data_IF_850493044449
#
_entry.id   IF_850493044449
#
_cell.length_a   1.000
_cell.length_b   1.000
_cell.length_c   1.000
_cell.angle_alpha   90.00
_cell.angle_beta   90.00
_cell.angle_gamma   90.00
#
_symmetry.space_group_name_H-M   'P 1'
#
loop_
_entity.id
_entity.type
_entity.pdbx_description
1 polymer ?
2 non-polymer ?
#
# COMPACT_ATOMS: atom_id res chain seq x y z
N UNK A 1 -5.52 1.91 -27.28
CA UNK A 1 -5.56 3.17 -26.54
C UNK A 1 -6.39 3.05 -25.26
N UNK A 2 -5.87 3.47 -24.09
CA UNK A 2 -6.58 3.38 -22.81
C UNK A 2 -5.77 3.98 -21.65
N UNK A 3 -6.09 5.21 -21.27
CA UNK A 3 -5.22 6.04 -20.43
C UNK A 3 -5.55 5.90 -18.95
N UNK A 4 -4.49 5.79 -18.13
CA UNK A 4 -4.59 5.58 -16.68
C UNK A 4 -3.66 6.54 -15.96
N UNK A 5 -4.19 7.27 -14.97
CA UNK A 5 -3.41 8.20 -14.15
C UNK A 5 -3.07 7.54 -12.82
N UNK A 6 -1.79 7.61 -12.44
CA UNK A 6 -1.30 6.98 -11.22
C UNK A 6 -0.51 8.02 -10.43
N UNK A 7 -0.92 8.26 -9.19
CA UNK A 7 -0.34 9.35 -8.40
C UNK A 7 0.81 8.85 -7.52
N UNK A 8 1.83 9.70 -7.37
CA UNK A 8 2.97 9.36 -6.56
C UNK A 8 3.64 8.11 -7.10
N UNK A 9 3.95 8.13 -8.40
CA UNK A 9 4.28 6.93 -9.16
C UNK A 9 5.65 6.38 -8.83
N UNK A 10 6.49 7.11 -8.11
CA UNK A 10 7.78 6.59 -7.70
C UNK A 10 7.72 5.80 -6.39
N UNK A 11 6.52 5.53 -5.88
CA UNK A 11 6.37 4.79 -4.65
C UNK A 11 6.50 3.28 -4.81
N UNK A 12 6.60 2.63 -3.65
CA UNK A 12 6.90 1.19 -3.56
C UNK A 12 5.86 0.35 -4.29
N UNK A 13 4.59 0.51 -3.92
CA UNK A 13 3.53 -0.18 -4.65
C UNK A 13 3.36 0.43 -6.02
N UNK A 14 3.25 1.76 -6.09
CA UNK A 14 2.93 2.43 -7.35
C UNK A 14 3.88 2.06 -8.45
N UNK A 15 5.17 1.95 -8.15
CA UNK A 15 6.13 1.54 -9.18
C UNK A 15 5.81 0.15 -9.74
N UNK A 16 5.37 -0.78 -8.88
CA UNK A 16 4.89 -2.07 -9.35
C UNK A 16 3.60 -1.92 -10.18
N UNK A 17 2.64 -1.17 -9.68
CA UNK A 17 1.43 -0.89 -10.45
C UNK A 17 1.79 -0.37 -11.83
N UNK A 18 2.79 0.50 -11.90
CA UNK A 18 3.17 1.10 -13.16
C UNK A 18 3.74 0.06 -14.11
N UNK A 19 4.74 -0.71 -13.65
CA UNK A 19 5.29 -1.80 -14.45
C UNK A 19 4.20 -2.68 -15.02
N UNK A 20 3.30 -3.16 -14.16
CA UNK A 20 2.26 -4.08 -14.60
C UNK A 20 1.28 -3.40 -15.57
N UNK A 21 0.89 -2.15 -15.29
CA UNK A 21 0.06 -1.40 -16.22
C UNK A 21 0.71 -1.30 -17.59
N UNK A 22 1.99 -0.91 -17.61
CA UNK A 22 2.69 -0.77 -18.89
C UNK A 22 2.77 -2.10 -19.62
N UNK A 23 2.96 -3.19 -18.87
CA UNK A 23 3.04 -4.52 -19.47
C UNK A 23 1.72 -4.92 -20.12
N UNK A 24 0.59 -4.41 -19.63
CA UNK A 24 -0.70 -4.63 -20.26
C UNK A 24 -1.06 -3.51 -21.25
N UNK A 25 -0.09 -2.68 -21.62
CA UNK A 25 -0.20 -1.73 -22.72
C UNK A 25 -1.23 -0.64 -22.45
N UNK A 26 -1.39 -0.23 -21.19
CA UNK A 26 -2.11 1.00 -20.94
C UNK A 26 -1.17 2.19 -21.16
N UNK A 27 -1.76 3.33 -21.48
CA UNK A 27 -1.03 4.58 -21.36
C UNK A 27 -1.04 4.99 -19.90
N UNK A 28 0.12 5.41 -19.40
CA UNK A 28 0.29 5.66 -17.97
C UNK A 28 0.80 7.08 -17.81
N UNK A 29 0.07 7.90 -17.07
CA UNK A 29 0.53 9.22 -16.63
C UNK A 29 0.68 9.12 -15.12
N UNK A 30 1.92 9.19 -14.65
CA UNK A 30 2.19 9.18 -13.23
C UNK A 30 2.45 10.59 -12.74
N UNK A 31 2.03 10.87 -11.51
CA UNK A 31 2.40 12.13 -10.89
C UNK A 31 3.53 11.87 -9.91
N UNK A 32 4.38 12.88 -9.74
CA UNK A 32 5.58 12.80 -8.91
C UNK A 32 5.82 14.16 -8.26
N UNK A 33 6.64 14.13 -7.21
CA UNK A 33 6.86 15.34 -6.42
C UNK A 33 7.77 16.33 -7.14
N UNK A 34 8.77 15.84 -7.87
CA UNK A 34 9.78 16.71 -8.45
C UNK A 34 10.00 16.36 -9.92
N UNK A 35 10.72 17.26 -10.60
CA UNK A 35 11.16 16.96 -11.96
C UNK A 35 12.17 15.85 -11.94
N UNK A 36 13.04 15.84 -10.93
CA UNK A 36 14.00 14.75 -10.77
C UNK A 36 13.28 13.42 -10.73
N UNK A 37 12.35 13.27 -9.78
CA UNK A 37 11.51 12.07 -9.67
C UNK A 37 10.99 11.59 -11.02
N UNK A 38 10.33 12.48 -11.75
CA UNK A 38 9.74 12.12 -13.02
C UNK A 38 10.74 11.55 -14.01
N UNK A 39 11.83 12.28 -14.25
CA UNK A 39 12.83 11.84 -15.24
C UNK A 39 13.47 10.53 -14.81
N UNK A 40 13.63 10.31 -13.51
CA UNK A 40 14.15 9.03 -13.02
C UNK A 40 13.18 7.88 -13.34
N UNK A 41 11.89 8.10 -13.14
CA UNK A 41 10.88 7.10 -13.46
C UNK A 41 10.95 6.68 -14.92
N UNK A 42 11.07 7.66 -15.83
CA UNK A 42 11.09 7.35 -17.25
C UNK A 42 12.34 6.57 -17.65
N UNK A 43 13.47 6.88 -17.01
CA UNK A 43 14.71 6.21 -17.35
C UNK A 43 14.69 4.76 -16.88
N UNK A 44 14.11 4.52 -15.70
CA UNK A 44 13.99 3.15 -15.20
C UNK A 44 13.28 2.24 -16.18
N UNK A 45 12.31 2.75 -16.92
CA UNK A 45 11.62 1.96 -17.93
C UNK A 45 12.17 2.17 -19.34
N UNK A 46 13.22 2.98 -19.49
CA UNK A 46 13.81 3.25 -20.79
C UNK A 46 12.81 3.92 -21.73
N UNK A 47 12.13 4.95 -21.20
CA UNK A 47 11.21 5.86 -21.88
C UNK A 47 10.29 5.16 -22.88
N UNK A 48 9.32 4.36 -22.44
CA UNK A 48 8.35 3.80 -23.39
C UNK A 48 7.52 4.91 -24.00
N UNK A 49 6.90 4.58 -25.13
CA UNK A 49 6.00 5.54 -25.77
C UNK A 49 4.74 5.74 -24.94
N UNK A 50 4.35 4.75 -24.15
CA UNK A 50 3.09 4.83 -23.42
C UNK A 50 3.28 5.18 -21.94
N UNK A 51 4.29 5.99 -21.60
CA UNK A 51 4.50 6.42 -20.22
C UNK A 51 4.98 7.87 -20.18
N UNK A 52 4.18 8.75 -19.55
CA UNK A 52 4.52 10.15 -19.33
C UNK A 52 4.40 10.46 -17.84
N UNK A 53 4.75 11.70 -17.46
CA UNK A 53 4.61 12.09 -16.06
C UNK A 53 4.26 13.56 -15.91
N UNK A 54 3.42 13.85 -14.92
CA UNK A 54 3.08 15.21 -14.51
C UNK A 54 3.55 15.44 -13.08
N UNK A 55 3.70 16.72 -12.73
CA UNK A 55 4.24 17.10 -11.42
C UNK A 55 3.10 17.61 -10.53
N UNK A 56 2.90 16.92 -9.40
CA UNK A 56 2.02 17.35 -8.33
C UNK A 56 2.88 17.35 -7.06
N UNK A 57 3.41 18.53 -6.72
CA UNK A 57 4.38 18.61 -5.62
C UNK A 57 3.77 18.23 -4.28
N UNK A 58 2.44 18.32 -4.15
CA UNK A 58 1.73 17.95 -2.92
C UNK A 58 0.33 17.52 -3.32
N UNK A 59 0.05 16.22 -3.14
CA UNK A 59 -1.24 15.66 -3.54
C UNK A 59 -2.39 16.13 -2.65
N UNK A 60 -2.08 16.68 -1.48
CA UNK A 60 -3.09 17.01 -0.50
C UNK A 60 -3.72 18.38 -0.68
N UNK A 61 -3.03 19.31 -1.32
CA UNK A 61 -3.51 20.68 -1.38
C UNK A 61 -4.72 20.82 -2.31
N UNK A 62 -5.43 21.93 -2.13
CA UNK A 62 -6.64 22.21 -2.89
C UNK A 62 -6.31 22.38 -4.35
N UNK A 63 -6.97 21.58 -5.19
CA UNK A 63 -6.72 21.64 -6.61
C UNK A 63 -5.40 21.06 -7.05
N UNK A 64 -4.81 20.16 -6.25
CA UNK A 64 -3.47 19.65 -6.55
C UNK A 64 -3.42 18.91 -7.88
N UNK A 65 -4.51 18.24 -8.23
CA UNK A 65 -4.63 17.51 -9.49
C UNK A 65 -5.44 18.26 -10.53
N UNK A 66 -5.59 19.57 -10.36
CA UNK A 66 -6.44 20.38 -11.23
C UNK A 66 -5.90 20.44 -12.66
N UNK A 67 -4.61 20.74 -12.82
CA UNK A 67 -4.06 20.98 -14.15
C UNK A 67 -4.05 19.71 -14.99
N UNK A 68 -3.68 18.59 -14.36
CA UNK A 68 -3.44 17.36 -15.11
C UNK A 68 -4.75 16.75 -15.60
N UNK A 69 -5.82 16.86 -14.80
CA UNK A 69 -7.12 16.39 -15.26
C UNK A 69 -7.62 17.23 -16.44
N UNK A 70 -7.32 18.53 -16.44
CA UNK A 70 -7.74 19.41 -17.53
C UNK A 70 -6.89 19.22 -18.77
N UNK A 71 -5.61 18.88 -18.59
CA UNK A 71 -4.69 18.68 -19.69
C UNK A 71 -4.74 17.26 -20.26
N UNK A 72 -5.47 16.35 -19.64
CA UNK A 72 -5.52 14.96 -20.08
C UNK A 72 -6.95 14.43 -19.93
N UNK A 73 -7.88 15.06 -20.64
CA UNK A 73 -9.26 14.64 -20.60
C UNK A 73 -9.53 13.27 -21.21
N UNK A 74 -8.53 12.62 -21.78
CA UNK A 74 -8.69 11.31 -22.38
C UNK A 74 -8.64 10.18 -21.35
N UNK A 75 -8.19 10.48 -20.15
CA UNK A 75 -8.03 9.46 -19.13
C UNK A 75 -9.39 8.98 -18.64
N UNK A 76 -9.47 7.69 -18.28
CA UNK A 76 -10.65 7.07 -17.70
C UNK A 76 -10.43 6.49 -16.31
N UNK A 77 -9.19 6.24 -15.89
CA UNK A 77 -8.89 5.55 -14.64
C UNK A 77 -7.93 6.40 -13.81
N UNK A 78 -8.21 6.52 -12.51
CA UNK A 78 -7.37 7.26 -11.56
C UNK A 78 -7.04 6.33 -10.41
N UNK A 79 -5.76 5.99 -10.28
CA UNK A 79 -5.26 5.20 -9.16
C UNK A 79 -4.52 6.15 -8.21
N UNK A 80 -5.00 6.24 -6.98
CA UNK A 80 -4.48 7.17 -6.00
C UNK A 80 -3.65 6.38 -5.00
N UNK A 81 -2.35 6.65 -4.95
CA UNK A 81 -1.46 5.91 -4.08
C UNK A 81 -0.75 6.78 -3.05
N UNK A 82 -0.70 8.10 -3.25
CA UNK A 82 0.18 8.96 -2.47
C UNK A 82 -0.41 9.28 -1.10
N UNK A 83 0.39 9.05 -0.04
CA UNK A 83 0.02 9.37 1.32
C UNK A 83 1.29 9.36 2.16
N UNK A 84 1.49 10.35 3.08
CA UNK A 84 2.65 10.27 3.99
C UNK A 84 2.64 8.98 4.79
N UNK A 85 3.61 8.08 4.48
CA UNK A 85 3.72 6.79 5.14
C UNK A 85 4.45 6.90 6.48
N UNK A 86 5.32 7.91 6.63
CA UNK A 86 5.79 8.34 7.95
C UNK A 86 6.35 9.75 7.84
N UNK A 87 6.56 10.35 9.00
CA UNK A 87 7.28 11.60 9.16
C UNK A 87 8.06 11.51 10.46
N UNK A 88 8.30 12.65 11.10
CA UNK A 88 8.69 12.71 12.50
C UNK A 88 7.60 13.59 13.13
N UNK A 89 6.51 12.95 13.55
CA UNK A 89 5.28 13.68 13.84
C UNK A 89 5.40 14.41 15.18
N UNK A 90 5.29 15.75 15.13
CA UNK A 90 5.28 16.58 16.33
C UNK A 90 3.86 16.88 16.81
N UNK A 91 2.88 16.71 15.95
CA UNK A 91 1.49 17.03 16.23
C UNK A 91 0.67 16.23 15.24
N UNK A 92 -0.16 15.30 15.72
CA UNK A 92 -0.75 14.33 14.81
C UNK A 92 -1.75 15.00 13.87
N UNK A 93 -2.65 15.83 14.40
CA UNK A 93 -3.70 16.35 13.54
C UNK A 93 -3.14 17.33 12.53
N UNK A 94 -2.14 18.14 12.91
CA UNK A 94 -1.55 19.06 11.95
C UNK A 94 -0.71 18.32 10.93
N UNK A 95 0.18 17.45 11.40
CA UNK A 95 1.14 16.82 10.49
C UNK A 95 0.56 15.67 9.69
N UNK A 96 -0.55 15.08 10.13
CA UNK A 96 -0.90 13.74 9.67
C UNK A 96 -2.37 13.52 9.33
N UNK A 97 -3.26 13.97 10.21
CA UNK A 97 -4.68 13.61 10.14
C UNK A 97 -5.41 14.43 9.10
N UNK A 98 -5.66 15.70 9.42
CA UNK A 98 -6.23 16.73 8.56
C UNK A 98 -5.60 16.76 7.18
N UNK A 99 -4.29 16.48 7.02
CA UNK A 99 -3.76 16.28 5.65
C UNK A 99 -4.42 15.12 4.92
N UNK A 100 -4.50 13.96 5.57
CA UNK A 100 -5.06 12.79 4.91
C UNK A 100 -6.52 13.02 4.51
N UNK A 101 -7.27 13.72 5.35
CA UNK A 101 -8.72 13.87 5.21
C UNK A 101 -9.04 15.02 4.26
N UNK A 102 -8.59 16.23 4.61
CA UNK A 102 -8.81 17.36 3.72
C UNK A 102 -8.00 17.25 2.44
N UNK A 103 -7.03 16.31 2.38
CA UNK A 103 -6.29 16.02 1.17
C UNK A 103 -7.02 15.06 0.25
N UNK A 104 -7.68 14.05 0.80
CA UNK A 104 -8.43 13.13 -0.03
C UNK A 104 -9.62 13.82 -0.68
N UNK A 105 -10.16 14.83 -0.01
CA UNK A 105 -11.21 15.65 -0.62
C UNK A 105 -10.69 16.40 -1.83
N UNK A 106 -9.49 16.99 -1.71
CA UNK A 106 -8.85 17.77 -2.76
C UNK A 106 -8.28 16.89 -3.86
N UNK A 107 -8.57 15.61 -3.83
CA UNK A 107 -8.38 14.72 -4.96
C UNK A 107 -9.70 14.44 -5.64
N UNK A 108 -10.70 14.07 -4.85
CA UNK A 108 -12.02 13.75 -5.38
C UNK A 108 -12.74 14.99 -5.88
N UNK A 109 -12.65 16.10 -5.13
CA UNK A 109 -13.13 17.38 -5.66
C UNK A 109 -12.51 17.68 -7.02
N UNK A 110 -11.22 17.39 -7.18
CA UNK A 110 -10.56 17.61 -8.46
C UNK A 110 -11.16 16.75 -9.56
N UNK A 111 -11.51 15.50 -9.24
CA UNK A 111 -12.04 14.58 -10.25
C UNK A 111 -13.51 14.88 -10.55
N UNK A 112 -14.32 15.11 -9.53
CA UNK A 112 -15.72 15.45 -9.75
C UNK A 112 -15.83 16.69 -10.62
N UNK A 113 -14.87 17.61 -10.51
CA UNK A 113 -14.86 18.78 -11.35
C UNK A 113 -14.39 18.46 -12.76
N UNK A 114 -13.14 18.04 -12.88
CA UNK A 114 -12.47 18.03 -14.17
C UNK A 114 -12.12 16.64 -14.71
N UNK A 115 -12.35 15.58 -13.94
CA UNK A 115 -12.21 14.24 -14.49
C UNK A 115 -13.47 13.82 -15.19
N UNK A 116 -13.60 14.23 -16.46
CA UNK A 116 -14.86 14.10 -17.19
C UNK A 116 -15.09 12.67 -17.69
N UNK A 117 -14.11 12.11 -18.41
CA UNK A 117 -14.19 10.75 -18.90
C UNK A 117 -13.61 9.75 -17.93
N UNK A 118 -13.54 10.07 -16.65
CA UNK A 118 -13.04 9.16 -15.63
C UNK A 118 -14.19 8.29 -15.12
N UNK A 119 -14.03 6.98 -15.25
CA UNK A 119 -15.07 5.99 -14.97
C UNK A 119 -14.81 5.16 -13.73
N UNK A 120 -13.57 4.74 -13.52
CA UNK A 120 -13.26 3.87 -12.40
C UNK A 120 -12.07 4.46 -11.64
N UNK A 121 -12.18 4.50 -10.32
CA UNK A 121 -11.21 5.13 -9.43
C UNK A 121 -10.82 4.14 -8.34
N UNK A 122 -9.53 4.08 -8.02
CA UNK A 122 -9.02 3.16 -7.00
C UNK A 122 -8.12 3.91 -6.02
N UNK A 123 -8.49 3.89 -4.74
CA UNK A 123 -7.70 4.50 -3.67
C UNK A 123 -7.02 3.39 -2.88
N UNK A 124 -5.78 3.64 -2.48
CA UNK A 124 -5.06 2.71 -1.63
C UNK A 124 -5.28 3.13 -0.18
N UNK A 125 -5.98 2.29 0.56
CA UNK A 125 -6.15 2.49 1.98
C UNK A 125 -5.33 1.48 2.76
N UNK A 126 -5.91 0.84 3.77
CA UNK A 126 -5.13 -0.06 4.59
C UNK A 126 -6.04 -1.05 5.27
N UNK A 127 -5.43 -2.16 5.69
CA UNK A 127 -6.10 -3.04 6.63
C UNK A 127 -6.26 -2.35 7.98
N UNK A 128 -5.38 -1.38 8.29
CA UNK A 128 -5.55 -0.60 9.50
C UNK A 128 -6.85 0.19 9.52
N UNK A 129 -7.50 0.36 8.37
CA UNK A 129 -8.82 1.00 8.35
C UNK A 129 -9.94 0.00 8.57
N UNK A 130 -9.64 -1.28 8.57
CA UNK A 130 -10.63 -2.32 8.75
C UNK A 130 -10.64 -2.85 10.18
N UNK A 131 -9.47 -3.23 10.69
CA UNK A 131 -9.40 -3.93 11.97
C UNK A 131 -9.28 -2.96 13.14
N UNK A 132 -10.07 -3.26 14.19
CA UNK A 132 -10.01 -2.57 15.48
C UNK A 132 -9.06 -3.30 16.41
N UNK A 133 -8.30 -2.52 17.20
CA UNK A 133 -7.35 -3.05 18.17
C UNK A 133 -7.87 -4.24 18.96
N UNK A 134 -8.96 -4.05 19.72
CA UNK A 134 -9.48 -5.14 20.53
C UNK A 134 -9.84 -6.35 19.68
N UNK A 135 -10.42 -6.14 18.48
CA UNK A 135 -10.87 -7.28 17.69
C UNK A 135 -9.70 -8.04 17.10
N UNK A 136 -8.70 -7.32 16.58
CA UNK A 136 -7.55 -7.92 15.93
C UNK A 136 -6.77 -8.87 16.84
N UNK A 137 -6.88 -8.70 18.17
CA UNK A 137 -6.20 -9.56 19.13
C UNK A 137 -7.06 -10.73 19.59
N UNK A 138 -8.34 -10.74 19.22
CA UNK A 138 -9.26 -11.78 19.62
C UNK A 138 -9.02 -13.01 18.74
N UNK A 139 -8.38 -14.03 19.30
CA UNK A 139 -8.15 -15.31 18.62
C UNK A 139 -9.44 -15.90 18.06
N UNK A 140 -10.57 -15.60 18.68
CA UNK A 140 -11.85 -16.16 18.31
C UNK A 140 -12.62 -15.30 17.32
N UNK A 141 -12.08 -14.14 16.96
CA UNK A 141 -12.75 -13.18 16.08
C UNK A 141 -12.52 -13.52 14.61
N UNK A 142 -13.35 -12.91 13.76
CA UNK A 142 -13.24 -13.02 12.31
C UNK A 142 -13.45 -11.63 11.70
N UNK A 143 -12.36 -10.97 11.29
CA UNK A 143 -12.43 -9.65 10.68
C UNK A 143 -12.58 -9.79 9.16
N UNK A 144 -13.52 -9.04 8.59
CA UNK A 144 -13.81 -9.09 7.15
C UNK A 144 -13.71 -7.69 6.52
N UNK A 145 -14.23 -7.56 5.29
CA UNK A 145 -14.22 -6.30 4.54
C UNK A 145 -15.25 -5.31 5.04
N UNK A 146 -16.29 -5.81 5.73
CA UNK A 146 -17.33 -4.94 6.27
C UNK A 146 -16.86 -4.25 7.54
N UNK A 147 -15.89 -4.83 8.25
CA UNK A 147 -15.41 -4.26 9.49
C UNK A 147 -14.70 -2.93 9.29
N UNK A 148 -14.98 -1.98 10.18
CA UNK A 148 -14.25 -0.73 10.26
C UNK A 148 -13.58 -0.60 11.61
N UNK A 149 -12.32 -0.25 11.57
CA UNK A 149 -11.59 0.26 12.72
C UNK A 149 -12.37 1.34 13.45
N UNK A 150 -12.76 1.09 14.70
CA UNK A 150 -13.62 2.03 15.40
C UNK A 150 -12.87 3.08 16.19
N UNK A 151 -11.60 3.34 15.87
CA UNK A 151 -10.79 4.27 16.65
C UNK A 151 -11.37 5.68 16.58
N UNK A 152 -11.45 6.33 17.74
CA UNK A 152 -11.92 7.70 17.79
C UNK A 152 -10.90 8.64 17.16
N UNK A 153 -11.39 9.84 16.83
CA UNK A 153 -10.48 10.91 16.42
C UNK A 153 -9.56 11.31 17.57
N UNK A 154 -10.11 11.38 18.79
CA UNK A 154 -9.29 11.70 19.95
C UNK A 154 -8.23 10.63 20.20
N UNK A 155 -8.57 9.37 19.88
CA UNK A 155 -7.62 8.28 20.09
C UNK A 155 -6.53 8.32 19.04
N UNK A 156 -6.89 8.64 17.78
CA UNK A 156 -5.90 8.79 16.71
C UNK A 156 -4.76 9.75 17.08
N UNK A 157 -5.01 10.72 17.94
CA UNK A 157 -4.06 11.77 18.29
C UNK A 157 -3.04 11.38 19.36
N UNK A 158 -3.19 10.21 20.01
CA UNK A 158 -2.35 9.87 21.16
C UNK A 158 -0.88 9.75 20.76
N UNK A 159 -0.60 9.07 19.66
CA UNK A 159 0.78 8.77 19.28
C UNK A 159 0.81 8.54 17.79
N UNK A 160 2.01 8.47 17.19
CA UNK A 160 2.10 8.34 15.72
C UNK A 160 1.58 7.04 15.16
N UNK A 161 1.52 5.96 15.93
CA UNK A 161 0.95 4.71 15.42
C UNK A 161 -0.56 4.81 15.30
N UNK A 162 -1.22 5.21 16.39
CA UNK A 162 -2.61 5.62 16.34
C UNK A 162 -2.88 6.67 15.29
N UNK A 163 -1.99 7.66 15.20
CA UNK A 163 -1.99 8.59 14.09
C UNK A 163 -2.11 7.92 12.74
N UNK A 164 -1.16 7.07 12.38
CA UNK A 164 -1.18 6.49 11.04
C UNK A 164 -2.45 5.67 10.84
N UNK A 165 -2.77 4.80 11.79
CA UNK A 165 -3.97 3.99 11.70
C UNK A 165 -5.21 4.87 11.58
N UNK A 166 -5.23 5.99 12.31
CA UNK A 166 -6.35 6.90 12.23
C UNK A 166 -6.46 7.59 10.88
N UNK A 167 -5.31 8.04 10.34
CA UNK A 167 -5.26 8.62 9.01
C UNK A 167 -5.88 7.70 7.98
N UNK A 168 -5.58 6.42 8.06
CA UNK A 168 -6.17 5.49 7.10
C UNK A 168 -7.68 5.44 7.28
N UNK A 169 -8.14 5.25 8.51
CA UNK A 169 -9.57 5.17 8.76
C UNK A 169 -10.29 6.42 8.28
N UNK A 170 -9.89 7.59 8.78
CA UNK A 170 -10.67 8.79 8.50
C UNK A 170 -10.57 9.23 7.06
N UNK A 171 -9.45 8.93 6.39
CA UNK A 171 -9.30 9.30 4.98
C UNK A 171 -10.18 8.44 4.08
N UNK A 172 -10.20 7.13 4.28
CA UNK A 172 -11.08 6.31 3.48
C UNK A 172 -12.54 6.57 3.83
N UNK A 173 -12.83 6.87 5.09
CA UNK A 173 -14.17 7.34 5.45
C UNK A 173 -14.57 8.51 4.56
N UNK A 174 -13.68 9.49 4.46
CA UNK A 174 -13.94 10.68 3.67
C UNK A 174 -14.22 10.34 2.23
N UNK A 175 -13.59 9.27 1.73
CA UNK A 175 -13.67 8.92 0.33
C UNK A 175 -15.02 8.31 -0.02
N UNK A 176 -15.57 7.46 0.85
CA UNK A 176 -16.92 6.98 0.62
C UNK A 176 -17.95 8.07 0.90
N UNK A 177 -17.76 8.81 2.00
CA UNK A 177 -18.66 9.91 2.33
C UNK A 177 -18.79 10.88 1.16
N UNK A 178 -17.74 11.00 0.35
CA UNK A 178 -17.78 11.91 -0.79
C UNK A 178 -18.72 11.40 -1.88
N UNK A 179 -18.64 10.11 -2.20
CA UNK A 179 -19.47 9.57 -3.26
C UNK A 179 -20.91 9.36 -2.82
N UNK A 180 -21.20 9.57 -1.54
CA UNK A 180 -22.56 9.58 -1.05
C UNK A 180 -23.13 10.98 -0.97
N UNK A 181 -22.29 11.99 -0.77
CA UNK A 181 -22.72 13.37 -0.60
C UNK A 181 -22.69 14.17 -1.89
N UNK A 182 -22.49 13.52 -3.03
CA UNK A 182 -22.49 14.20 -4.33
C UNK A 182 -23.35 13.41 -5.30
N UNK A 183 -24.03 14.14 -6.18
CA UNK A 183 -25.12 13.59 -6.98
C UNK A 183 -24.62 12.73 -8.15
N UNK A 184 -24.44 13.33 -9.32
CA UNK A 184 -24.07 12.54 -10.49
C UNK A 184 -22.57 12.23 -10.42
N UNK A 185 -22.25 11.25 -9.58
CA UNK A 185 -20.91 10.70 -9.44
C UNK A 185 -20.61 9.89 -10.69
N UNK A 186 -19.81 10.46 -11.59
CA UNK A 186 -19.66 9.85 -12.91
C UNK A 186 -18.71 8.67 -12.89
N UNK A 187 -17.99 8.47 -11.79
CA UNK A 187 -17.05 7.36 -11.66
C UNK A 187 -17.52 6.44 -10.55
N UNK A 188 -16.93 5.25 -10.52
CA UNK A 188 -17.09 4.34 -9.39
C UNK A 188 -15.79 4.26 -8.62
N UNK A 189 -15.91 3.93 -7.34
CA UNK A 189 -14.79 3.87 -6.41
C UNK A 189 -14.57 2.46 -5.93
N UNK A 190 -13.34 1.98 -6.04
CA UNK A 190 -12.89 0.78 -5.36
C UNK A 190 -11.70 1.13 -4.48
N UNK A 191 -11.48 0.29 -3.50
CA UNK A 191 -10.46 0.56 -2.50
C UNK A 191 -9.66 -0.71 -2.22
N UNK A 192 -8.36 -0.51 -1.97
CA UNK A 192 -7.42 -1.60 -1.73
C UNK A 192 -6.89 -1.39 -0.33
N UNK A 193 -7.13 -2.36 0.55
CA UNK A 193 -6.80 -2.26 1.97
C UNK A 193 -5.84 -3.38 2.33
N UNK A 194 -4.54 -3.18 2.17
CA UNK A 194 -3.56 -4.22 2.50
C UNK A 194 -3.09 -4.22 3.95
N UNK A 195 -2.64 -5.39 4.38
CA UNK A 195 -1.89 -5.47 5.62
C UNK A 195 -0.45 -5.03 5.35
N UNK A 196 0.51 -5.51 6.12
CA UNK A 196 1.90 -5.12 5.90
C UNK A 196 2.38 -5.64 4.55
N UNK A 197 2.89 -4.73 3.72
CA UNK A 197 3.29 -5.05 2.36
C UNK A 197 4.78 -5.39 2.34
N UNK A 198 5.09 -6.66 2.08
CA UNK A 198 6.44 -7.17 1.87
C UNK A 198 6.71 -7.38 0.37
N UNK A 199 7.94 -7.71 0.04
CA UNK A 199 8.29 -8.08 -1.30
C UNK A 199 9.40 -7.22 -1.83
N UNK A 200 9.96 -7.59 -2.99
CA UNK A 200 11.04 -6.79 -3.57
C UNK A 200 10.56 -5.47 -4.14
N UNK A 201 11.48 -4.52 -4.22
CA UNK A 201 11.29 -3.31 -5.00
C UNK A 201 11.12 -3.67 -6.48
N UNK A 202 10.50 -2.75 -7.21
CA UNK A 202 10.31 -2.95 -8.63
C UNK A 202 11.64 -3.06 -9.38
N UNK A 203 12.65 -2.36 -8.89
CA UNK A 203 13.99 -2.40 -9.45
C UNK A 203 14.98 -2.52 -8.31
N UNK A 204 15.92 -3.46 -8.42
CA UNK A 204 17.01 -3.54 -7.46
C UNK A 204 17.86 -2.30 -7.42
N UNK A 205 17.79 -1.47 -8.46
CA UNK A 205 18.45 -0.17 -8.49
C UNK A 205 18.15 0.63 -7.24
N UNK A 206 16.86 0.66 -6.88
CA UNK A 206 16.33 1.54 -5.86
C UNK A 206 16.71 1.13 -4.44
N UNK A 207 17.35 0.00 -4.22
CA UNK A 207 17.60 -0.44 -2.86
C UNK A 207 18.56 0.52 -2.18
N UNK A 208 18.13 1.04 -1.02
CA UNK A 208 18.95 1.77 -0.07
C UNK A 208 19.07 0.93 1.20
N UNK A 209 19.92 1.38 2.13
CA UNK A 209 20.21 0.57 3.31
C UNK A 209 18.96 0.39 4.17
N UNK A 210 18.19 1.45 4.36
CA UNK A 210 16.89 1.39 5.03
C UNK A 210 15.80 1.71 4.00
N UNK A 211 14.92 0.75 3.74
CA UNK A 211 13.89 0.89 2.71
C UNK A 211 12.71 1.67 3.27
N UNK A 212 12.33 2.76 2.59
CA UNK A 212 11.18 3.56 3.00
C UNK A 212 9.88 2.76 2.84
N UNK A 213 9.90 1.51 3.29
CA UNK A 213 8.78 0.60 3.11
C UNK A 213 8.54 -0.13 4.42
N UNK A 214 7.42 -0.84 4.47
CA UNK A 214 7.19 -1.84 5.52
C UNK A 214 8.10 -3.05 5.36
N UNK A 215 8.80 -3.17 4.22
CA UNK A 215 9.87 -4.14 4.13
C UNK A 215 11.04 -3.75 5.02
N UNK A 216 10.97 -2.59 5.68
CA UNK A 216 11.91 -2.29 6.76
C UNK A 216 11.65 -3.14 7.99
N UNK A 217 10.48 -3.79 8.06
CA UNK A 217 10.24 -4.84 9.05
C UNK A 217 11.23 -5.98 8.83
N UNK A 218 11.41 -6.36 7.57
CA UNK A 218 12.36 -7.41 7.23
C UNK A 218 13.78 -6.90 7.37
N UNK A 219 14.09 -5.78 6.69
CA UNK A 219 15.43 -5.22 6.71
C UNK A 219 15.95 -5.10 8.14
N UNK A 220 15.09 -4.68 9.08
CA UNK A 220 15.49 -4.57 10.47
C UNK A 220 16.06 -5.89 11.00
N UNK A 221 15.58 -7.02 10.49
CA UNK A 221 16.11 -8.32 10.88
C UNK A 221 17.58 -8.44 10.49
N UNK A 222 17.93 -8.01 9.26
CA UNK A 222 19.29 -8.15 8.72
C UNK A 222 20.29 -7.25 9.42
N UNK A 223 19.83 -6.26 10.15
CA UNK A 223 20.70 -5.39 10.93
C UNK A 223 20.83 -5.87 12.37
N UNK A 224 20.18 -6.97 12.72
CA UNK A 224 20.37 -7.59 14.02
C UNK A 224 21.71 -8.34 14.08
N UNK A 225 22.12 -8.63 15.30
CA UNK A 225 23.33 -9.34 15.62
C UNK A 225 23.00 -10.66 16.32
N UNK A 226 23.85 -11.68 16.20
CA UNK A 226 23.52 -12.99 16.80
C UNK A 226 23.03 -12.96 18.24
N UNK A 227 23.69 -12.20 19.12
CA UNK A 227 23.26 -12.16 20.51
C UNK A 227 22.13 -11.19 20.76
N UNK A 228 21.60 -10.56 19.72
CA UNK A 228 20.55 -9.57 19.88
C UNK A 228 19.21 -10.24 20.21
N UNK A 229 18.40 -9.53 20.99
CA UNK A 229 17.02 -9.93 21.17
C UNK A 229 16.21 -9.60 19.91
N UNK A 230 15.30 -10.50 19.55
CA UNK A 230 14.46 -10.36 18.36
C UNK A 230 13.28 -9.43 18.66
N UNK A 231 13.19 -8.29 17.98
CA UNK A 231 12.09 -7.35 18.25
C UNK A 231 10.76 -7.96 17.90
N UNK A 232 9.80 -7.85 18.83
CA UNK A 232 8.49 -8.40 18.60
C UNK A 232 7.73 -7.55 17.58
N UNK A 233 7.18 -8.20 16.57
CA UNK A 233 6.21 -7.57 15.70
C UNK A 233 5.41 -8.70 15.06
N UNK A 234 4.20 -8.37 14.62
CA UNK A 234 3.30 -9.38 14.08
C UNK A 234 2.13 -8.72 13.37
N UNK A 235 1.44 -9.50 12.57
CA UNK A 235 0.23 -9.05 11.92
C UNK A 235 0.07 -9.83 10.64
N UNK A 236 -0.87 -9.37 9.81
CA UNK A 236 -0.96 -9.89 8.47
C UNK A 236 0.05 -9.24 7.54
N UNK A 237 0.30 -9.92 6.42
CA UNK A 237 1.22 -9.42 5.41
C UNK A 237 0.68 -9.81 4.03
N UNK A 238 1.15 -9.10 3.02
CA UNK A 238 0.85 -9.43 1.63
C UNK A 238 2.03 -8.94 0.77
N UNK A 239 2.16 -9.54 -0.41
CA UNK A 239 3.22 -9.21 -1.34
C UNK A 239 2.85 -8.01 -2.22
N UNK A 240 3.78 -7.07 -2.31
CA UNK A 240 3.65 -5.84 -3.11
C UNK A 240 3.21 -6.14 -4.54
N UNK A 241 3.59 -7.30 -5.07
CA UNK A 241 3.23 -7.62 -6.43
C UNK A 241 1.77 -8.03 -6.55
N UNK A 242 1.25 -8.74 -5.54
CA UNK A 242 -0.19 -9.02 -5.52
C UNK A 242 -0.97 -7.76 -5.21
N UNK A 243 -0.43 -6.89 -4.38
CA UNK A 243 -1.12 -5.65 -4.09
C UNK A 243 -1.23 -4.81 -5.34
N UNK A 244 -0.11 -4.67 -6.07
CA UNK A 244 -0.16 -3.90 -7.31
C UNK A 244 -1.14 -4.51 -8.29
N UNK A 245 -1.13 -5.83 -8.43
CA UNK A 245 -2.04 -6.47 -9.36
C UNK A 245 -3.49 -6.16 -8.99
N UNK A 246 -3.82 -6.29 -7.70
CA UNK A 246 -5.15 -5.99 -7.20
C UNK A 246 -5.65 -4.63 -7.69
N UNK A 247 -4.79 -3.62 -7.63
CA UNK A 247 -5.17 -2.29 -8.10
C UNK A 247 -5.64 -2.30 -9.54
N UNK A 248 -5.11 -3.20 -10.38
CA UNK A 248 -5.50 -3.25 -11.79
C UNK A 248 -6.82 -4.01 -11.95
N UNK A 249 -6.95 -5.18 -11.33
CA UNK A 249 -8.22 -5.90 -11.31
C UNK A 249 -9.33 -5.02 -10.74
N UNK A 250 -8.98 -4.05 -9.91
CA UNK A 250 -9.97 -3.19 -9.27
C UNK A 250 -10.77 -2.37 -10.27
N UNK A 251 -10.12 -1.93 -11.36
CA UNK A 251 -10.88 -1.24 -12.38
C UNK A 251 -11.17 -2.11 -13.60
N UNK A 252 -10.30 -3.07 -13.91
CA UNK A 252 -10.58 -4.01 -15.00
C UNK A 252 -11.85 -4.80 -14.72
N UNK A 253 -12.04 -5.23 -13.48
CA UNK A 253 -13.17 -6.08 -13.14
C UNK A 253 -14.37 -5.24 -12.70
N UNK A 254 -15.55 -5.66 -13.13
CA UNK A 254 -16.75 -4.87 -12.86
C UNK A 254 -17.36 -5.20 -11.51
N UNK A 255 -17.17 -6.41 -11.02
CA UNK A 255 -17.61 -6.73 -9.67
C UNK A 255 -16.88 -5.92 -8.61
N UNK A 256 -15.78 -5.26 -8.98
CA UNK A 256 -15.00 -4.46 -8.03
C UNK A 256 -15.62 -3.09 -7.75
N UNK A 257 -16.57 -2.64 -8.59
CA UNK A 257 -17.24 -1.36 -8.37
C UNK A 257 -17.80 -1.30 -6.95
N UNK A 258 -17.39 -0.24 -6.22
CA UNK A 258 -17.93 0.06 -4.88
C UNK A 258 -17.61 -1.05 -3.89
N UNK A 259 -16.34 -1.45 -3.88
CA UNK A 259 -15.88 -2.54 -3.05
C UNK A 259 -14.67 -2.11 -2.23
N UNK A 260 -14.66 -2.52 -0.96
CA UNK A 260 -13.43 -2.56 -0.18
C UNK A 260 -12.80 -3.93 -0.38
N UNK A 261 -11.50 -3.93 -0.64
CA UNK A 261 -10.79 -5.12 -1.07
C UNK A 261 -9.66 -5.34 -0.08
N UNK A 262 -9.77 -6.41 0.70
CA UNK A 262 -8.77 -6.76 1.70
C UNK A 262 -7.63 -7.55 1.05
N UNK A 263 -6.40 -7.10 1.28
CA UNK A 263 -5.25 -7.77 0.70
C UNK A 263 -4.36 -8.33 1.79
N UNK A 264 -4.31 -9.66 1.87
CA UNK A 264 -3.62 -10.34 2.94
C UNK A 264 -3.35 -11.76 2.49
N UNK A 265 -2.07 -12.12 2.44
CA UNK A 265 -1.65 -13.46 2.08
C UNK A 265 -1.66 -14.39 3.30
N UNK A 266 -1.17 -13.93 4.43
CA UNK A 266 -1.12 -14.75 5.61
C UNK A 266 -0.69 -13.92 6.78
N UNK A 267 -0.19 -14.59 7.80
CA UNK A 267 0.23 -13.93 9.03
C UNK A 267 1.70 -14.23 9.31
N UNK A 268 2.33 -13.33 10.05
CA UNK A 268 3.74 -13.47 10.43
C UNK A 268 3.94 -12.99 11.87
N UNK A 269 5.07 -13.40 12.44
CA UNK A 269 5.79 -12.71 13.51
C UNK A 269 7.25 -12.55 13.06
N UNK A 270 8.04 -11.89 13.87
CA UNK A 270 9.46 -11.72 13.54
C UNK A 270 10.19 -13.05 13.50
N UNK A 271 9.81 -14.00 14.37
CA UNK A 271 10.37 -15.34 14.30
C UNK A 271 10.16 -15.95 12.92
N UNK A 272 8.98 -15.76 12.34
CA UNK A 272 8.71 -16.27 11.00
C UNK A 272 9.80 -15.84 10.04
N UNK A 273 10.14 -14.55 10.08
CA UNK A 273 11.08 -13.96 9.13
C UNK A 273 12.50 -14.45 9.37
N UNK A 274 12.95 -14.44 10.63
CA UNK A 274 14.20 -15.06 11.05
C UNK A 274 14.30 -16.49 10.52
N UNK A 275 13.32 -17.33 10.84
CA UNK A 275 13.33 -18.73 10.39
C UNK A 275 13.58 -18.83 8.90
N UNK A 276 12.78 -18.11 8.11
CA UNK A 276 12.87 -18.15 6.64
C UNK A 276 14.25 -17.76 6.16
N UNK A 277 14.83 -16.70 6.73
CA UNK A 277 16.15 -16.26 6.31
C UNK A 277 17.21 -17.29 6.67
N UNK A 278 17.26 -17.70 7.94
CA UNK A 278 18.27 -18.69 8.34
C UNK A 278 18.16 -19.94 7.50
N UNK A 279 16.93 -20.32 7.16
CA UNK A 279 16.69 -21.54 6.41
C UNK A 279 17.23 -21.43 4.99
N UNK A 280 16.90 -20.35 4.29
CA UNK A 280 17.14 -20.21 2.86
C UNK A 280 18.37 -19.39 2.49
N UNK A 281 19.07 -18.78 3.46
CA UNK A 281 20.23 -17.93 3.19
C UNK A 281 21.40 -18.42 4.02
N UNK A 282 22.12 -19.43 3.53
CA UNK A 282 23.24 -19.99 4.32
C UNK A 282 24.32 -18.97 4.66
N UNK A 283 24.60 -18.02 3.75
CA UNK A 283 25.63 -16.98 4.01
C UNK A 283 25.19 -15.94 5.04
N UNK A 284 24.10 -16.23 5.76
CA UNK A 284 23.59 -15.37 6.84
C UNK A 284 23.28 -16.13 8.12
N UNK A 285 23.02 -17.45 8.05
CA UNK A 285 22.90 -18.26 9.25
C UNK A 285 24.13 -18.08 10.13
N UNK A 286 23.90 -17.84 11.42
CA UNK A 286 24.98 -17.56 12.35
C UNK A 286 25.35 -16.10 12.49
N UNK A 287 24.77 -15.23 11.67
CA UNK A 287 25.03 -13.79 11.75
C UNK A 287 23.83 -13.02 12.26
N UNK A 288 22.75 -13.71 12.64
CA UNK A 288 21.52 -13.14 13.20
C UNK A 288 20.92 -14.17 14.17
N UNK A 289 19.94 -13.79 15.02
CA UNK A 289 19.45 -14.70 16.08
C UNK A 289 18.73 -16.01 15.68
N UNK A 290 17.83 -16.50 16.56
CA UNK A 290 17.11 -17.79 16.50
C UNK A 290 15.93 -17.84 17.47
N UNK A 291 15.19 -19.02 17.53
CA UNK A 291 14.09 -19.53 18.39
C UNK A 291 12.93 -20.17 17.59
N UNK A 292 13.20 -21.18 16.75
CA UNK A 292 12.27 -21.47 15.64
C UNK A 292 10.94 -22.07 16.06
N UNK A 293 9.90 -21.71 15.29
CA UNK A 293 8.55 -22.23 15.45
C UNK A 293 7.65 -21.40 16.33
N UNK A 294 8.19 -20.37 17.01
CA UNK A 294 7.39 -19.49 17.85
C UNK A 294 6.14 -18.98 17.15
N UNK A 295 6.23 -18.67 15.86
CA UNK A 295 5.15 -17.96 15.19
C UNK A 295 3.83 -18.73 15.28
N UNK A 296 3.79 -19.92 14.66
CA UNK A 296 2.68 -20.88 14.71
C UNK A 296 1.84 -20.76 15.97
N UNK A 297 2.49 -20.82 17.12
CA UNK A 297 1.77 -20.72 18.39
C UNK A 297 1.26 -19.32 18.64
N UNK A 298 2.13 -18.31 18.49
CA UNK A 298 1.75 -16.92 18.78
C UNK A 298 0.57 -16.50 17.90
N UNK A 299 0.62 -16.86 16.62
CA UNK A 299 -0.42 -16.46 15.68
C UNK A 299 -1.75 -17.13 16.05
N UNK A 300 -1.72 -18.44 16.26
CA UNK A 300 -2.91 -19.18 16.63
C UNK A 300 -3.57 -18.59 17.87
N UNK A 301 -2.79 -18.08 18.81
CA UNK A 301 -3.35 -17.67 20.10
C UNK A 301 -3.70 -16.19 20.20
N UNK A 302 -3.10 -15.33 19.38
CA UNK A 302 -3.09 -13.90 19.69
C UNK A 302 -3.61 -13.01 18.55
N UNK A 303 -4.13 -13.59 17.47
CA UNK A 303 -4.60 -12.83 16.32
C UNK A 303 -5.94 -13.37 15.88
N UNK A 304 -6.83 -12.47 15.45
CA UNK A 304 -8.10 -12.90 14.89
C UNK A 304 -7.86 -13.66 13.60
N UNK A 305 -8.90 -14.13 12.95
CA UNK A 305 -8.79 -14.63 11.58
C UNK A 305 -9.21 -13.55 10.60
N UNK A 306 -8.33 -13.26 9.63
CA UNK A 306 -8.70 -12.43 8.50
C UNK A 306 -9.44 -13.30 7.49
N UNK A 307 -10.72 -13.02 7.31
CA UNK A 307 -11.53 -13.74 6.33
C UNK A 307 -11.68 -12.81 5.12
N UNK A 308 -10.79 -13.00 4.15
CA UNK A 308 -10.80 -12.24 2.91
C UNK A 308 -11.28 -13.08 1.73
N UNK A 309 -12.11 -14.08 2.00
CA UNK A 309 -12.61 -14.93 0.92
C UNK A 309 -13.28 -14.11 -0.18
N UNK A 310 -14.14 -13.16 0.21
CA UNK A 310 -14.82 -12.31 -0.76
C UNK A 310 -13.84 -11.49 -1.60
N UNK A 311 -12.69 -11.12 -1.02
CA UNK A 311 -11.66 -10.41 -1.77
C UNK A 311 -10.88 -11.36 -2.67
N UNK A 312 -10.50 -12.51 -2.14
CA UNK A 312 -9.73 -13.48 -2.93
C UNK A 312 -10.55 -14.07 -4.08
N UNK A 313 -11.89 -14.09 -3.94
CA UNK A 313 -12.74 -14.55 -5.03
C UNK A 313 -12.84 -13.52 -6.12
N UNK A 314 -13.16 -12.29 -5.73
CA UNK A 314 -13.23 -11.18 -6.68
C UNK A 314 -11.95 -11.08 -7.51
N UNK A 315 -10.79 -11.15 -6.85
CA UNK A 315 -9.52 -10.98 -7.55
C UNK A 315 -9.18 -12.19 -8.42
N UNK A 316 -9.21 -13.38 -7.84
CA UNK A 316 -9.13 -14.60 -8.62
C UNK A 316 -7.75 -15.06 -9.04
N UNK A 317 -6.67 -14.46 -8.55
CA UNK A 317 -5.35 -15.03 -8.78
C UNK A 317 -4.79 -15.51 -7.45
N UNK A 318 -3.71 -16.26 -7.54
CA UNK A 318 -3.07 -16.78 -6.35
C UNK A 318 -1.90 -15.90 -5.92
N UNK A 319 -1.68 -15.87 -4.62
CA UNK A 319 -0.73 -14.98 -3.96
C UNK A 319 0.66 -15.61 -3.88
N UNK A 320 1.66 -14.74 -3.82
CA UNK A 320 2.93 -15.15 -3.26
C UNK A 320 2.72 -15.61 -1.83
N UNK A 321 3.50 -16.58 -1.41
CA UNK A 321 3.50 -17.00 -0.02
C UNK A 321 4.65 -16.32 0.73
N UNK A 322 4.71 -16.55 2.06
CA UNK A 322 5.68 -15.85 2.90
C UNK A 322 7.10 -16.20 2.50
N UNK A 323 7.37 -17.49 2.38
CA UNK A 323 8.72 -17.92 2.03
C UNK A 323 9.19 -17.21 0.77
N UNK A 324 8.39 -17.25 -0.29
CA UNK A 324 8.78 -16.63 -1.55
C UNK A 324 8.92 -15.11 -1.40
N UNK A 325 7.98 -14.46 -0.72
CA UNK A 325 8.01 -13.00 -0.61
C UNK A 325 9.23 -12.55 0.20
N UNK A 326 9.40 -13.12 1.40
CA UNK A 326 10.56 -12.80 2.22
C UNK A 326 11.84 -13.06 1.45
N UNK A 327 11.94 -14.24 0.84
CA UNK A 327 13.09 -14.58 0.01
C UNK A 327 13.39 -13.50 -1.01
N UNK A 328 12.40 -13.14 -1.84
CA UNK A 328 12.64 -12.19 -2.93
C UNK A 328 13.07 -10.84 -2.39
N UNK A 329 12.52 -10.45 -1.24
CA UNK A 329 12.94 -9.22 -0.56
C UNK A 329 14.41 -9.27 -0.19
N UNK A 330 14.81 -10.35 0.48
CA UNK A 330 16.18 -10.47 1.00
C UNK A 330 17.16 -10.71 -0.12
N UNK A 331 16.85 -11.65 -1.02
CA UNK A 331 17.70 -11.89 -2.18
C UNK A 331 18.00 -10.61 -2.92
N UNK A 332 17.06 -9.68 -2.91
CA UNK A 332 17.26 -8.44 -3.64
C UNK A 332 18.19 -7.50 -2.90
N UNK A 333 18.07 -7.48 -1.57
CA UNK A 333 18.89 -6.58 -0.78
C UNK A 333 20.33 -7.07 -0.77
N UNK A 334 20.51 -8.37 -0.57
CA UNK A 334 21.85 -8.97 -0.65
C UNK A 334 22.49 -8.62 -1.98
N UNK A 335 21.88 -9.04 -3.08
CA UNK A 335 22.50 -8.79 -4.38
C UNK A 335 22.50 -7.32 -4.79
N UNK A 336 22.29 -6.38 -3.86
CA UNK A 336 22.42 -4.95 -4.13
C UNK A 336 23.65 -4.34 -3.48
N UNK A 337 23.91 -4.64 -2.20
CA UNK A 337 25.19 -4.31 -1.59
C UNK A 337 26.30 -5.13 -2.24
N UNK A 338 27.42 -4.48 -2.54
CA UNK A 338 28.52 -5.12 -3.24
C UNK A 338 29.83 -4.30 -3.16
#
# INVERSE_FOLDING_TARGET
>A
PITVIVSGATGFIAQHVVKQLLAKNYQVIGTVRSTAKGDHLLKLFNNPKNLSYEIVEDVGTKGAFDKVLQKHGEAKVFLHLASPFHFNVTDVEKELLLPAVDGTKNVLQAIYNFGNNIEKVVITSSYAAISTASKEADKNAIITEKDWNEISWQDALLNPVNGYRGSKKFAEKAAWDFIKSNDNVKFSLSTINPSFVFGPQSFGSEIKQSLNTSSEIINSILKLKPNDSIPASKGGWVDVRDVAKAHIIAFENEDAKNQRILLNSGRFTSQSLVDIINDKFPDLKGKIPVDPGSDKSVIAESLATIDDTKSRELLGFEYYNLEQSVYDTVEQIVNAHK
#
